data_IF_483014743924
#
_entry.id   IF_483014743924
#
_cell.length_a   1.000
_cell.length_b   1.000
_cell.length_c   1.000
_cell.angle_alpha   90.00
_cell.angle_beta   90.00
_cell.angle_gamma   90.00
#
_symmetry.space_group_name_H-M   'P 1'
#
loop_
_entity.id
_entity.type
_entity.pdbx_description
1 polymer ?
#
# COMPACT_ATOMS: atom_id res chain seq x y z
N UNK A 1 0.72 -1.35 33.26
CA UNK A 1 -0.55 -1.61 33.34
C UNK A 1 -1.46 -1.13 32.37
N UNK A 2 -2.55 -1.89 32.12
CA UNK A 2 -3.56 -2.05 31.29
C UNK A 2 -4.60 -3.06 31.26
N UNK A 3 -6.20 -2.34 31.28
CA UNK A 3 -7.53 -3.17 31.00
C UNK A 3 -7.58 -3.82 29.96
N UNK A 4 -8.29 -5.00 30.10
CA UNK A 4 -8.59 -5.41 28.77
C UNK A 4 -10.19 -5.87 28.43
N UNK A 5 -10.57 -5.84 27.63
CA UNK A 5 -11.99 -6.34 27.99
C UNK A 5 -12.15 -7.31 26.52
N UNK A 6 -12.19 -8.90 27.20
CA UNK A 6 -12.43 -10.15 26.44
C UNK A 6 -13.79 -10.52 26.74
N UNK A 7 -14.15 -11.10 25.73
CA UNK A 7 -15.58 -11.10 25.08
C UNK A 7 -15.45 -12.68 24.51
N UNK A 8 -15.99 -13.99 25.00
CA UNK A 8 -15.90 -15.26 24.07
C UNK A 8 -17.71 -15.48 24.03
N UNK A 9 -18.31 -15.75 22.92
CA UNK A 9 -19.47 -16.30 22.49
C UNK A 9 -19.62 -18.08 21.67
N UNK A 10 -20.53 -18.62 21.80
CA UNK A 10 -20.52 -19.90 21.24
C UNK A 10 -21.58 -19.72 20.26
N UNK A 11 -21.90 -20.80 19.04
CA UNK A 11 -22.87 -20.76 18.16
C UNK A 11 -23.24 -19.11 17.24
N UNK A 12 -22.14 -18.54 16.95
CA UNK A 12 -22.48 -16.97 16.43
C UNK A 12 -21.48 -17.19 15.29
N UNK A 13 -21.66 -16.22 14.16
CA UNK A 13 -20.80 -15.88 13.35
C UNK A 13 -20.13 -14.20 13.36
N UNK A 14 -19.20 -14.65 12.03
CA UNK A 14 -18.53 -12.92 12.38
C UNK A 14 -19.39 -11.76 12.66
N UNK A 15 -20.47 -11.36 11.64
CA UNK A 15 -21.43 -10.34 12.00
C UNK A 15 -22.17 -10.32 13.42
N UNK A 16 -22.44 -11.60 13.76
CA UNK A 16 -23.16 -11.41 15.53
C UNK A 16 -21.80 -10.57 16.63
N UNK A 17 -20.81 -10.78 16.47
CA UNK A 17 -19.49 -10.76 17.15
C UNK A 17 -19.68 -8.75 16.64
N UNK A 18 -19.65 -8.64 15.61
CA UNK A 18 -19.54 -7.34 14.91
C UNK A 18 -20.42 -6.41 15.57
N UNK A 19 -22.01 -7.01 15.76
CA UNK A 19 -23.35 -6.28 15.85
C UNK A 19 -23.59 -6.12 17.72
N UNK A 20 -22.22 -6.56 18.26
CA UNK A 20 -22.38 -6.42 19.64
C UNK A 20 -21.10 -5.60 19.98
N UNK A 21 -19.79 -6.02 19.22
CA UNK A 21 -18.58 -5.30 19.44
C UNK A 21 -18.85 -3.80 18.65
N UNK A 22 -19.45 -2.94 18.18
CA UNK A 22 -19.55 -1.88 17.39
C UNK A 22 -20.41 -0.58 18.26
N UNK A 23 -21.36 -1.42 18.82
CA UNK A 23 -21.75 -0.45 20.18
C UNK A 23 -21.08 -0.29 21.25
N UNK A 24 -20.30 -1.45 21.47
CA UNK A 24 -19.44 -1.05 22.56
C UNK A 24 -18.17 -0.27 22.31
N UNK A 25 -17.87 -0.24 21.07
CA UNK A 25 -16.94 0.98 20.76
C UNK A 25 -17.06 2.09 20.27
N UNK A 26 -18.70 2.21 19.92
CA UNK A 26 -19.38 3.36 19.90
C UNK A 26 -19.73 4.18 21.20
N UNK A 27 -20.10 3.29 21.97
CA UNK A 27 -20.46 4.02 23.11
C UNK A 27 -19.13 4.66 24.04
N UNK A 28 -18.12 3.75 24.23
CA UNK A 28 -16.79 4.15 24.67
C UNK A 28 -16.28 5.61 24.12
N UNK A 29 -15.86 5.20 23.19
CA UNK A 29 -15.71 6.61 22.07
C UNK A 29 -16.05 7.73 22.28
N UNK A 30 -17.48 7.77 21.92
CA UNK A 30 -18.56 8.81 22.21
C UNK A 30 -18.02 9.77 23.58
N UNK A 31 -17.97 8.51 24.90
CA UNK A 31 -18.32 9.08 26.38
C UNK A 31 -16.82 9.85 26.21
N UNK A 32 -15.54 9.62 25.40
CA UNK A 32 -14.04 10.06 25.99
C UNK A 32 -13.76 10.82 24.96
N UNK A 33 -14.57 11.22 23.87
CA UNK A 33 -13.60 11.93 22.69
C UNK A 33 -14.97 12.89 22.46
N UNK A 34 -14.57 14.02 21.82
CA UNK A 34 -15.53 15.43 21.32
C UNK A 34 -15.33 15.43 20.02
N UNK A 35 -14.98 13.87 19.44
CA UNK A 35 -14.68 14.00 17.69
C UNK A 35 -16.04 13.13 17.61
N UNK A 36 -16.54 13.55 16.15
CA UNK A 36 -17.78 12.51 15.68
C UNK A 36 -17.15 11.09 15.43
N UNK A 37 -18.26 10.32 16.13
CA UNK A 37 -17.64 8.82 15.92
C UNK A 37 -18.86 8.20 14.93
N UNK A 38 -17.96 6.55 14.13
CA UNK A 38 -18.95 6.61 13.22
C UNK A 38 -19.72 5.27 14.17
N UNK A 39 -21.01 5.75 13.71
CA UNK A 39 -22.52 4.88 14.52
C UNK A 39 -22.66 3.07 13.92
N UNK A 40 -22.97 2.41 14.79
CA UNK A 40 -22.65 1.64 15.05
C UNK A 40 -23.54 0.92 13.25
N UNK A 41 -23.11 -0.06 12.42
CA UNK A 41 -23.35 -0.45 11.43
C UNK A 41 -22.42 -0.18 10.09
N UNK A 42 -22.28 0.98 10.29
CA UNK A 42 -20.69 2.14 9.51
C UNK A 42 -20.15 1.97 9.76
N UNK A 43 -19.28 0.74 10.35
CA UNK A 43 -18.10 1.01 10.24
C UNK A 43 -17.55 0.04 9.63
N UNK A 44 -16.24 0.59 9.06
CA UNK A 44 -15.77 0.09 7.56
C UNK A 44 -15.39 -0.94 8.40
N UNK A 45 -15.42 -2.29 7.55
CA UNK A 45 -15.03 -3.50 7.19
C UNK A 45 -13.95 -3.75 6.61
N UNK A 46 -12.49 -3.62 6.64
CA UNK A 46 -11.33 -4.14 5.33
C UNK A 46 -11.22 -5.47 5.58
N UNK A 47 -11.33 -6.61 4.18
CA UNK A 47 -11.08 -8.34 4.20
C UNK A 47 -9.36 -7.64 4.65
N UNK A 48 -9.34 -8.83 5.48
CA UNK A 48 -7.23 -8.94 5.97
C UNK A 48 -6.53 -9.04 4.49
N UNK A 49 -6.60 -9.52 3.57
CA UNK A 49 -6.17 -9.88 2.05
C UNK A 49 -5.79 -8.12 1.66
N UNK A 50 -6.97 -7.40 1.50
CA UNK A 50 -7.19 -5.80 1.08
C UNK A 50 -6.30 -5.09 2.12
N UNK A 51 -6.16 -5.39 3.27
CA UNK A 51 -5.48 -4.36 4.30
C UNK A 51 -3.94 -4.74 4.04
N UNK A 52 -3.42 -6.38 3.90
CA UNK A 52 -2.41 -6.53 3.47
C UNK A 52 -1.67 -5.76 2.05
N UNK A 53 -2.62 -5.99 0.87
CA UNK A 53 -2.58 -5.05 0.29
C UNK A 53 -2.23 -3.55 -0.09
N UNK A 54 -2.73 -2.96 0.05
CA UNK A 54 -3.16 -1.40 0.16
C UNK A 54 -2.42 -1.20 1.52
N UNK A 55 -2.60 -1.60 2.46
CA UNK A 55 -1.62 -0.64 3.16
C UNK A 55 -0.19 -1.18 4.23
N UNK A 56 0.40 -2.62 3.91
CA UNK A 56 1.13 -3.72 4.21
C UNK A 56 0.81 -4.05 5.96
N UNK A 57 -0.32 -4.05 6.36
CA UNK A 57 -0.29 -4.54 7.74
C UNK A 57 -1.62 -4.66 7.61
N UNK A 58 -2.30 -5.48 9.21
CA UNK A 58 -3.61 -5.97 9.41
C UNK A 58 -4.39 -4.73 10.47
N UNK A 59 -3.38 -3.45 10.06
CA UNK A 59 -3.86 -2.74 11.39
C UNK A 59 -3.59 -1.40 10.75
N UNK A 60 -4.66 -0.92 9.71
CA UNK A 60 -3.73 0.40 8.95
C UNK A 60 -4.72 1.52 9.71
N UNK A 61 -3.59 2.20 9.15
CA UNK A 61 -4.06 3.84 10.16
C UNK A 61 -4.70 4.66 8.24
N UNK A 62 -5.76 4.67 8.36
CA UNK A 62 -6.40 5.09 7.30
C UNK A 62 -6.56 7.15 7.33
N UNK A 63 -5.62 7.36 8.20
CA UNK A 63 -5.33 8.83 8.30
C UNK A 63 -3.98 8.66 6.91
N UNK A 64 -3.53 7.76 7.14
CA UNK A 64 -2.29 7.97 5.66
C UNK A 64 -2.51 7.80 4.35
N UNK A 65 -2.34 8.61 3.37
CA UNK A 65 -3.39 8.88 1.89
C UNK A 65 -2.48 7.65 1.39
N UNK A 66 -1.20 7.09 1.41
CA UNK A 66 -0.25 5.89 0.46
C UNK A 66 -1.30 4.85 0.81
N UNK A 67 -1.56 4.24 -0.39
CA UNK A 67 -2.12 3.08 -0.75
C UNK A 67 -1.15 2.31 -1.60
N UNK A 68 -1.07 1.36 -1.42
CA UNK A 68 0.04 0.17 -2.01
C UNK A 68 -0.93 -0.37 -3.21
N UNK A 69 -0.16 -0.40 -4.35
CA UNK A 69 -1.30 -0.94 -5.67
C UNK A 69 -0.21 -2.07 -5.88
N UNK A 70 -1.02 -3.01 -6.98
CA UNK A 70 -0.53 -4.20 -7.54
C UNK A 70 -0.27 -3.80 -9.11
N UNK A 71 1.07 -4.06 -9.43
CA UNK A 71 1.54 -3.44 -10.80
C UNK A 71 2.13 -4.96 -11.57
N UNK A 72 1.92 -6.11 -10.85
CA UNK A 72 2.83 -7.21 -11.16
C UNK A 72 2.67 -7.25 -12.96
N UNK A 73 1.24 -7.02 -13.45
CA UNK A 73 0.84 -7.25 -14.85
C UNK A 73 1.36 -6.17 -15.60
N UNK A 74 1.72 -5.02 -15.33
CA UNK A 74 2.37 -4.36 -15.91
C UNK A 74 3.98 -4.52 -15.99
N UNK A 75 4.40 -5.05 -15.55
CA UNK A 75 5.81 -5.78 -15.22
C UNK A 75 6.19 -7.22 -16.33
N UNK A 76 4.76 -7.92 -16.07
CA UNK A 76 4.65 -9.30 -16.57
C UNK A 76 5.62 -9.60 -18.45
N UNK A 77 5.11 -8.55 -19.21
CA UNK A 77 5.64 -8.25 -20.11
C UNK A 77 6.14 -7.00 -20.52
N UNK A 78 7.23 -6.81 -19.59
CA UNK A 78 8.12 -5.48 -19.56
C UNK A 78 9.38 -6.36 -19.84
N UNK A 79 10.07 -5.00 -20.77
CA UNK A 79 11.59 -5.52 -21.14
C UNK A 79 12.68 -5.46 -20.06
N UNK A 80 11.93 -5.54 -18.61
CA UNK A 80 12.65 -5.74 -17.44
C UNK A 80 12.99 -7.16 -16.98
N UNK A 81 13.79 -7.74 -17.79
CA UNK A 81 14.20 -9.50 -17.42
C UNK A 81 14.37 -9.61 -15.37
N UNK A 82 14.62 -9.01 -14.87
CA UNK A 82 14.83 -9.25 -13.74
C UNK A 82 13.77 -9.59 -13.02
N UNK A 83 12.25 -8.35 -13.31
CA UNK A 83 11.32 -8.85 -12.64
C UNK A 83 10.14 -9.53 -13.45
N UNK A 84 10.21 -9.70 -15.11
CA UNK A 84 9.94 -10.93 -15.35
C UNK A 84 10.42 -12.32 -14.78
N UNK A 85 11.13 -12.85 -14.80
CA UNK A 85 11.68 -13.76 -14.45
C UNK A 85 11.44 -14.36 -13.19
N UNK A 86 11.49 -13.12 -12.33
CA UNK A 86 10.77 -13.11 -10.80
C UNK A 86 9.44 -13.70 -10.89
N UNK A 87 8.16 -12.80 -11.58
CA UNK A 87 7.19 -12.98 -11.86
C UNK A 87 6.66 -14.52 -12.29
N UNK A 88 7.68 -15.29 -13.58
CA UNK A 88 7.10 -16.54 -13.61
C UNK A 88 7.54 -17.58 -12.83
N UNK A 89 8.66 -16.86 -11.63
CA UNK A 89 9.02 -17.75 -10.17
C UNK A 89 7.71 -17.56 -9.03
N UNK A 90 6.71 -16.99 -9.22
CA UNK A 90 5.90 -16.47 -8.35
C UNK A 90 5.85 -15.01 -7.59
N UNK A 91 6.80 -14.28 -8.02
CA UNK A 91 6.87 -13.25 -7.38
C UNK A 91 5.81 -12.14 -7.58
N UNK A 92 5.51 -11.08 -6.90
CA UNK A 92 4.53 -10.14 -7.50
C UNK A 92 5.44 -8.73 -6.87
N UNK A 93 5.11 -7.64 -7.37
CA UNK A 93 5.15 -6.51 -7.58
C UNK A 93 4.03 -5.54 -7.38
N UNK A 94 4.67 -5.18 -6.28
CA UNK A 94 4.06 -3.73 -5.42
C UNK A 94 4.71 -2.81 -5.79
N UNK A 95 3.62 -1.47 -5.89
CA UNK A 95 4.23 -0.04 -5.72
C UNK A 95 3.50 0.74 -4.90
N UNK A 96 4.48 1.63 -4.36
CA UNK A 96 3.87 2.98 -3.37
C UNK A 96 4.02 4.10 -3.81
N UNK A 97 3.06 5.11 -3.84
CA UNK A 97 3.33 6.35 -4.31
C UNK A 97 4.25 7.21 -3.49
N UNK A 98 4.90 8.19 -4.02
CA UNK A 98 5.57 9.15 -3.29
C UNK A 98 5.32 10.24 -3.84
N UNK A 99 4.50 11.23 -3.01
CA UNK A 99 3.39 12.37 -3.74
C UNK A 99 4.71 13.01 -3.66
N UNK A 100 4.40 14.22 -4.53
CA UNK A 100 5.34 15.35 -4.67
C UNK A 100 7.27 15.96 -4.47
N UNK A 101 7.64 14.54 -4.78
CA UNK A 101 9.32 14.47 -4.71
C UNK A 101 9.65 14.23 -5.93
N UNK A 102 9.42 15.14 -6.68
CA UNK A 102 9.86 15.53 -8.24
C UNK A 102 11.44 16.54 -7.81
N UNK A 103 11.11 17.56 -6.73
CA UNK A 103 12.12 18.51 -6.51
C UNK A 103 12.98 18.02 -5.26
N UNK A 104 13.09 16.85 -4.99
CA UNK A 104 14.10 15.87 -4.24
C UNK A 104 15.52 15.57 -5.13
N UNK A 105 16.87 15.33 -4.17
CA UNK A 105 17.98 15.13 -4.21
C UNK A 105 17.91 13.49 -5.13
N UNK A 106 18.46 13.23 -5.94
CA UNK A 106 18.79 11.85 -6.27
C UNK A 106 19.48 11.07 -4.41
N UNK A 107 20.35 11.68 -3.52
CA UNK A 107 20.51 10.89 -2.19
C UNK A 107 18.83 10.90 -1.83
N UNK A 108 17.86 11.31 -1.86
CA UNK A 108 16.61 10.93 -1.64
C UNK A 108 16.37 9.71 -1.71
N UNK A 109 16.19 9.23 -3.01
CA UNK A 109 16.17 8.06 -3.39
C UNK A 109 17.27 7.11 -3.24
N UNK A 110 18.38 7.05 -2.89
CA UNK A 110 19.37 6.71 -3.11
C UNK A 110 18.73 6.08 -1.55
N UNK A 111 18.61 6.77 -0.26
CA UNK A 111 18.32 6.64 1.02
C UNK A 111 17.25 5.45 0.99
N UNK A 112 16.50 5.63 0.31
CA UNK A 112 14.95 4.89 0.32
C UNK A 112 15.27 3.63 -0.25
N UNK A 113 16.30 3.72 -1.03
CA UNK A 113 16.88 1.67 -1.64
C UNK A 113 17.55 1.50 -0.68
N UNK A 114 18.43 2.32 0.18
CA UNK A 114 19.33 1.84 1.25
C UNK A 114 18.37 1.14 2.23
N UNK A 115 17.46 1.63 3.04
CA UNK A 115 16.48 1.75 3.76
C UNK A 115 15.25 0.45 3.68
N UNK A 116 15.06 0.40 2.33
CA UNK A 116 14.02 -0.73 2.13
C UNK A 116 15.11 -1.71 1.89
N UNK A 117 16.32 -1.96 1.79
CA UNK A 117 17.56 -3.21 1.91
C UNK A 117 17.78 -3.32 2.99
N UNK A 118 17.33 -2.29 4.23
CA UNK A 118 17.98 -2.70 5.38
C UNK A 118 16.81 -3.54 5.92
N UNK A 119 15.32 -2.87 5.50
CA UNK A 119 14.47 -3.80 5.50
C UNK A 119 13.81 -5.48 5.21
N UNK A 120 15.15 -5.55 4.41
CA UNK A 120 14.87 -7.31 4.11
C UNK A 120 14.63 -7.48 2.66
N UNK A 121 14.39 -5.88 2.25
CA UNK A 121 13.71 -6.22 0.76
C UNK A 121 15.34 -6.40 -0.83
N UNK A 122 15.00 -7.47 -1.51
CA UNK A 122 16.06 -7.15 -2.42
C UNK A 122 16.88 -6.43 -3.30
N UNK A 123 16.03 -5.14 -3.21
CA UNK A 123 16.03 -3.84 -3.88
C UNK A 123 14.86 -3.36 -3.73
N UNK A 124 14.79 -1.64 -4.29
CA UNK A 124 13.91 -1.14 -4.70
C UNK A 124 14.18 0.08 -5.95
N UNK A 125 13.07 -0.74 -6.51
CA UNK A 125 13.21 0.35 -8.27
C UNK A 125 11.95 1.29 -7.61
N UNK A 126 12.53 2.54 -8.76
CA UNK A 126 11.74 3.71 -8.61
C UNK A 126 11.52 4.56 -10.10
N UNK A 127 10.35 5.57 -10.19
CA UNK A 127 10.11 6.26 -11.34
C UNK A 127 9.64 7.58 -10.82
N UNK A 128 10.11 8.44 -11.57
CA UNK A 128 9.71 9.77 -11.07
C UNK A 128 9.41 10.72 -12.46
N UNK A 129 7.84 10.98 -12.17
CA UNK A 129 7.27 12.05 -13.10
C UNK A 129 7.55 13.23 -12.92
N UNK A 130 8.30 14.23 -13.98
CA UNK A 130 8.52 15.59 -13.72
C UNK A 130 7.26 16.23 -13.42
N UNK A 131 7.37 17.64 -13.67
CA UNK A 131 6.32 18.82 -13.62
C UNK A 131 5.37 18.75 -15.20
N UNK A 132 6.16 18.34 -16.09
CA UNK A 132 5.61 17.95 -17.51
C UNK A 132 4.87 16.97 -17.66
N UNK A 133 5.08 15.82 -16.81
CA UNK A 133 4.74 13.92 -16.51
C UNK A 133 5.90 13.16 -17.67
N UNK A 134 6.66 13.67 -17.76
CA UNK A 134 7.47 12.72 -18.38
C UNK A 134 8.19 12.29 -17.40
N UNK A 135 8.50 11.10 -17.60
CA UNK A 135 9.22 9.83 -16.64
C UNK A 135 10.74 9.91 -16.61
N UNK A 136 11.15 9.71 -15.28
CA UNK A 136 12.82 9.87 -15.68
C UNK A 136 13.14 8.62 -14.03
N UNK A 137 14.16 8.19 -14.51
CA UNK A 137 14.81 6.90 -13.63
C UNK A 137 15.29 5.48 -13.87
N UNK A 138 15.47 4.89 -12.84
CA UNK A 138 16.25 3.55 -13.80
C UNK A 138 15.57 2.37 -14.48
N UNK A 139 14.14 2.93 -14.40
CA UNK A 139 13.26 1.44 -14.84
C UNK A 139 12.44 2.14 -15.70
N UNK A 140 12.78 3.35 -16.21
CA UNK A 140 11.94 4.09 -17.58
C UNK A 140 12.00 3.51 -18.24
N UNK A 141 13.19 2.96 -18.90
CA UNK A 141 13.70 2.14 -20.27
C UNK A 141 12.82 1.11 -20.65
N UNK A 142 12.49 0.15 -19.55
CA UNK A 142 12.08 -0.87 -19.87
C UNK A 142 10.66 -1.14 -19.89
N UNK A 143 9.68 0.10 -19.94
CA UNK A 143 8.13 0.28 -19.94
C UNK A 143 8.30 1.31 -21.43
N UNK A 144 7.26 0.95 -21.88
CA UNK A 144 6.54 1.58 -23.06
C UNK A 144 5.37 2.75 -22.27
N UNK A 145 5.31 3.72 -23.27
CA UNK A 145 4.23 5.09 -22.60
C UNK A 145 2.99 4.29 -22.20
N UNK A 146 2.41 2.89 -23.20
CA UNK A 146 0.77 3.01 -22.71
C UNK A 146 1.42 1.97 -20.91
N UNK A 147 2.87 1.77 -20.72
CA UNK A 147 2.79 0.79 -18.98
C UNK A 147 3.12 1.69 -18.87
N UNK A 148 3.72 3.14 -18.84
CA UNK A 148 3.41 4.23 -17.84
C UNK A 148 2.72 4.97 -18.20
N UNK A 149 1.53 5.32 -18.58
CA UNK A 149 0.12 5.95 -18.43
C UNK A 149 -0.44 4.50 -17.80
N UNK A 150 -0.36 3.48 -18.29
CA UNK A 150 -1.60 2.40 -16.80
C UNK A 150 -0.81 2.05 -15.24
N UNK A 151 0.66 2.63 -15.19
CA UNK A 151 0.88 2.86 -14.09
C UNK A 151 0.56 3.97 -13.70
N UNK A 152 0.66 5.10 -13.92
CA UNK A 152 -0.18 6.20 -13.44
C UNK A 152 -1.44 6.14 -13.15
N UNK A 153 -2.23 5.77 -13.98
CA UNK A 153 -3.98 5.48 -13.38
C UNK A 153 -3.88 4.22 -12.44
N UNK A 154 -3.40 2.80 -12.67
CA UNK A 154 -3.17 2.05 -11.36
C UNK A 154 -2.98 2.66 -10.06
N UNK A 155 -1.82 3.47 -9.89
CA UNK A 155 -1.23 4.42 -8.42
C UNK A 155 -1.82 5.21 -7.96
N UNK A 156 -2.33 5.81 -9.06
CA UNK A 156 -3.16 7.51 -8.72
C UNK A 156 -1.90 8.11 -8.87
N UNK A 157 -1.20 8.37 -9.82
CA UNK A 157 0.03 8.76 -9.60
C UNK A 157 -0.11 10.80 -10.06
N UNK A 158 0.12 11.61 -9.97
CA UNK A 158 0.21 13.01 -10.36
C UNK A 158 1.66 13.51 -11.14
N UNK A 159 1.57 14.69 -12.13
CA UNK A 159 3.05 14.90 -12.31
C UNK A 159 4.05 15.69 -10.91
N UNK A 160 4.63 15.40 -10.70
CA UNK A 160 5.63 15.83 -9.43
C UNK A 160 5.56 14.57 -8.71
N UNK A 161 5.33 13.19 -8.57
CA UNK A 161 5.09 12.16 -8.11
C UNK A 161 5.99 11.71 -8.78
N UNK A 162 6.83 10.40 -7.43
CA UNK A 162 7.60 8.94 -7.74
C UNK A 162 6.41 7.97 -7.23
N UNK A 163 7.13 7.25 -7.72
CA UNK A 163 6.24 5.78 -7.38
C UNK A 163 8.32 4.61 -7.34
N UNK A 164 7.78 3.88 -6.18
CA UNK A 164 8.52 2.81 -5.33
C UNK A 164 8.15 1.21 -5.97
N UNK A 165 9.48 0.70 -6.32
CA UNK A 165 8.47 -0.96 -6.65
C UNK A 165 9.56 -2.03 -5.71
N UNK A 166 8.82 -2.52 -5.22
CA UNK A 166 9.34 -4.15 -4.53
C UNK A 166 8.73 -5.22 -5.30
N UNK A 167 9.68 -6.05 -5.73
CA UNK A 167 9.55 -7.40 -6.00
C UNK A 167 10.07 -8.31 -5.33
N UNK A 168 8.81 -9.47 -4.78
CA UNK A 168 9.43 -10.39 -3.75
C UNK A 168 8.51 -11.28 -4.52
N UNK A 169 8.65 -12.83 -3.56
CA UNK A 169 7.32 -13.91 -3.81
C UNK A 169 6.78 -13.43 -2.22
N UNK A 170 5.48 -13.77 -2.40
CA UNK A 170 4.47 -13.51 -1.63
C UNK A 170 4.75 -14.97 -0.44
N UNK A 171 5.23 -14.25 0.84
CA UNK A 171 5.49 -14.77 1.68
C UNK A 171 3.71 -15.51 2.20
N UNK A 172 3.10 -16.59 2.14
CA UNK A 172 1.83 -17.04 3.20
C UNK A 172 1.74 -16.52 4.25
#
# INVERSE_FOLDING_TARGET
EFYQLDMEMSFVEQEDIFNIMEPVLYNTFTHFSNRKVTEPGNFLKIPFNEALLKYGTDKPDLRNPLIIADVTEIFRNSNFSLFVKAIESGAIVRAIPAPDVVDKPRSFFDKMVAFAMEEGASGLGYIVFDKEGNAKGPLVKFLDEEKLNRLKEVVGLKNGDAVFFCCNIKKE
#
